data_IF_305301050608
#
_entry.id   IF_305301050608
#
_cell.length_a   1.000
_cell.length_b   1.000
_cell.length_c   1.000
_cell.angle_alpha   90.00
_cell.angle_beta   90.00
_cell.angle_gamma   90.00
#
_symmetry.space_group_name_H-M   'P 1'
#
loop_
_entity.id
_entity.type
_entity.pdbx_description
1 polymer ?
#
# COMPACT_ATOMS: atom_id res chain seq x y z
N UNK A 1 -27.82 6.83 -42.83
CA UNK A 1 -27.54 5.86 -41.81
C UNK A 1 -26.06 6.03 -40.52
N UNK A 2 -26.34 6.69 -39.68
CA UNK A 2 -24.89 6.77 -38.90
C UNK A 2 -24.92 6.56 -37.27
N UNK A 3 -24.49 5.44 -37.27
CA UNK A 3 -24.37 4.87 -35.86
C UNK A 3 -23.63 5.95 -35.07
N UNK A 4 -23.92 6.80 -33.62
CA UNK A 4 -23.48 7.27 -32.71
C UNK A 4 -23.33 6.52 -32.15
N UNK A 5 -21.49 5.91 -31.79
CA UNK A 5 -21.44 4.93 -30.48
C UNK A 5 -20.99 6.27 -29.24
N UNK A 6 -22.05 5.38 -28.67
CA UNK A 6 -22.54 6.23 -27.12
C UNK A 6 -21.18 5.48 -26.08
N UNK A 7 -19.99 6.37 -26.22
CA UNK A 7 -19.28 5.97 -25.05
C UNK A 7 -19.11 6.92 -24.24
N UNK A 8 -20.27 5.66 -23.12
CA UNK A 8 -20.57 6.71 -21.99
C UNK A 8 -19.50 6.54 -20.88
N UNK A 9 -18.58 6.83 -20.51
CA UNK A 9 -17.06 7.01 -20.03
C UNK A 9 -17.27 7.43 -18.81
N UNK A 10 -18.20 7.96 -17.11
CA UNK A 10 -18.26 8.48 -16.57
C UNK A 10 -17.76 8.48 -15.00
N UNK A 11 -17.72 7.09 -14.59
CA UNK A 11 -16.99 6.37 -13.50
C UNK A 11 -15.85 6.19 -12.96
N UNK A 12 -15.32 8.16 -13.08
CA UNK A 12 -14.04 8.38 -12.87
C UNK A 12 -14.55 8.60 -10.95
N UNK A 13 -14.10 7.14 -10.40
CA UNK A 13 -13.63 7.32 -8.83
C UNK A 13 -12.82 7.82 -8.73
N UNK A 14 -12.74 9.41 -7.96
CA UNK A 14 -11.28 9.75 -7.88
C UNK A 14 -10.95 9.65 -6.13
N UNK A 15 -10.26 8.98 -5.61
CA UNK A 15 -9.54 9.06 -4.43
C UNK A 15 -8.46 10.17 -3.65
N UNK A 16 -9.42 11.46 -3.22
CA UNK A 16 -8.87 12.58 -2.97
C UNK A 16 -8.55 13.05 -1.71
N UNK A 17 -7.19 12.91 -1.15
CA UNK A 17 -6.33 13.20 -0.10
C UNK A 17 -6.28 14.81 0.71
N UNK A 18 -7.53 15.37 1.01
CA UNK A 18 -7.30 16.65 1.31
C UNK A 18 -6.37 17.55 3.04
N UNK A 19 -5.90 18.41 3.16
CA UNK A 19 -5.56 18.63 4.38
C UNK A 19 -6.30 19.77 4.72
N UNK A 20 -7.32 19.42 5.82
CA UNK A 20 -8.12 20.60 6.88
C UNK A 20 -8.10 20.45 7.70
N UNK A 21 -7.21 22.08 8.25
CA UNK A 21 -6.82 22.50 9.32
C UNK A 21 -5.86 21.15 10.22
N UNK A 22 -4.87 20.64 9.38
CA UNK A 22 -3.65 19.39 9.94
C UNK A 22 -4.14 18.36 9.82
N UNK A 23 -5.90 17.91 9.48
CA UNK A 23 -6.53 16.80 9.66
C UNK A 23 -6.22 16.09 7.89
N UNK A 24 -5.83 15.24 7.64
CA UNK A 24 -5.85 14.24 6.17
C UNK A 24 -7.62 13.76 5.90
N UNK A 25 -8.37 14.55 5.69
CA UNK A 25 -9.95 14.13 4.50
C UNK A 25 -9.41 12.97 3.68
N UNK A 26 -9.98 11.85 3.32
CA UNK A 26 -9.99 11.02 2.36
C UNK A 26 -11.42 11.26 2.03
N UNK A 27 -11.72 11.88 0.77
CA UNK A 27 -13.18 11.73 -0.29
C UNK A 27 -12.90 11.03 -1.06
N UNK A 28 -13.89 10.12 -1.42
CA UNK A 28 -14.01 9.52 -2.59
C UNK A 28 -15.38 10.40 -3.48
N UNK A 29 -14.89 10.97 -4.19
CA UNK A 29 -15.94 11.45 -5.02
C UNK A 29 -16.04 11.29 -6.30
N UNK A 30 -17.52 10.42 -6.45
CA UNK A 30 -18.37 9.84 -7.75
C UNK A 30 -19.74 10.76 -7.63
N UNK A 31 -20.32 11.04 -8.82
CA UNK A 31 -21.25 11.97 -8.90
C UNK A 31 -23.03 10.64 -8.34
N UNK A 32 -22.96 10.92 -7.43
CA UNK A 32 -23.91 9.73 -6.72
C UNK A 32 -25.28 10.95 -5.69
N UNK A 33 -26.61 10.61 -6.29
CA UNK A 33 -27.66 11.27 -5.75
C UNK A 33 -28.23 10.70 -4.56
N UNK A 34 -27.83 9.98 -3.63
CA UNK A 34 -28.17 9.67 -2.36
C UNK A 34 -27.82 9.95 -1.11
N UNK A 35 -28.59 10.20 0.38
CA UNK A 35 -28.03 10.35 1.14
C UNK A 35 -27.09 9.49 2.04
N UNK A 36 -25.85 9.25 1.30
CA UNK A 36 -25.53 8.21 1.78
C UNK A 36 -24.68 8.52 3.07
N UNK A 37 -24.60 7.68 4.14
CA UNK A 37 -24.15 7.80 5.43
C UNK A 37 -22.31 7.72 4.63
N UNK A 38 -21.34 8.69 4.98
CA UNK A 38 -19.75 8.47 4.32
C UNK A 38 -19.16 6.98 5.17
N UNK A 39 -19.11 6.19 4.16
CA UNK A 39 -18.37 4.50 4.36
C UNK A 39 -16.88 5.46 5.03
N UNK A 40 -17.10 4.32 6.29
CA UNK A 40 -15.71 4.51 7.36
C UNK A 40 -14.34 4.35 6.69
N UNK A 41 -13.51 5.22 6.90
CA UNK A 41 -11.96 5.87 5.71
C UNK A 41 -11.17 4.81 6.46
N UNK A 42 -10.75 3.53 5.50
CA UNK A 42 -9.61 2.75 5.86
C UNK A 42 -8.68 3.02 5.68
N UNK A 43 -7.56 3.40 6.04
CA UNK A 43 -6.48 3.79 5.32
C UNK A 43 -5.24 3.85 6.54
N UNK A 44 -4.10 3.54 6.19
CA UNK A 44 -2.72 3.28 7.30
C UNK A 44 -1.64 3.77 6.65
N UNK A 45 -0.53 4.60 7.36
CA UNK A 45 0.55 5.07 7.03
C UNK A 45 1.75 4.66 8.15
N UNK A 46 2.62 4.29 8.03
CA UNK A 46 3.82 3.36 8.96
C UNK A 46 5.59 4.38 8.01
N UNK A 47 5.93 3.83 8.63
CA UNK A 47 7.44 3.58 8.18
C UNK A 47 8.22 2.68 9.23
N UNK A 48 10.01 2.48 9.08
CA UNK A 48 10.58 1.76 10.09
C UNK A 48 11.37 3.26 10.79
N UNK A 49 11.14 2.86 11.79
CA UNK A 49 12.22 3.58 12.54
C UNK A 49 13.31 3.83 12.68
N UNK A 50 14.14 2.95 12.14
CA UNK A 50 15.56 2.54 11.76
C UNK A 50 15.45 1.80 10.54
N UNK A 51 16.97 1.76 10.32
CA UNK A 51 17.38 1.07 9.30
C UNK A 51 17.38 -0.27 9.69
N UNK A 52 17.53 -1.19 8.89
CA UNK A 52 17.22 -3.02 9.16
C UNK A 52 17.84 -3.58 8.03
N UNK A 53 17.99 -5.01 8.31
CA UNK A 53 18.38 -6.13 7.52
C UNK A 53 18.17 -6.88 7.65
N UNK A 54 16.40 -7.23 6.89
CA UNK A 54 15.68 -8.41 6.75
C UNK A 54 16.71 -9.46 6.37
N UNK A 55 16.64 -10.92 6.59
CA UNK A 55 17.44 -12.27 5.29
C UNK A 55 16.11 -12.46 4.82
N UNK A 56 16.11 -13.06 3.53
CA UNK A 56 15.26 -13.52 2.82
C UNK A 56 14.26 -14.67 3.84
N UNK A 57 13.08 -14.31 3.39
CA UNK A 57 11.78 -14.86 3.83
C UNK A 57 11.09 -14.50 4.82
N UNK A 58 11.75 -13.07 5.35
CA UNK A 58 11.29 -12.10 6.72
C UNK A 58 10.53 -11.10 6.20
N UNK A 59 9.13 -11.11 7.01
CA UNK A 59 8.43 -10.15 7.09
C UNK A 59 9.09 -8.58 6.78
N UNK A 60 8.83 -7.92 6.53
CA UNK A 60 9.07 -5.92 6.33
C UNK A 60 8.07 -5.79 7.30
N UNK A 61 8.69 -5.01 8.72
CA UNK A 61 7.76 -4.64 9.71
C UNK A 61 8.06 -2.88 9.64
N UNK A 62 6.96 -1.95 9.26
CA UNK A 62 7.13 -0.54 9.33
C UNK A 62 6.37 -0.06 10.34
N UNK A 63 7.12 -0.15 11.83
CA UNK A 63 6.85 0.11 13.24
C UNK A 63 6.73 1.46 13.50
N UNK A 64 7.05 2.04 13.00
CA UNK A 64 6.50 3.41 13.47
C UNK A 64 5.08 4.66 12.10
N UNK A 65 3.63 3.85 12.97
CA UNK A 65 3.37 4.01 12.10
C UNK A 65 2.12 5.50 12.44
N UNK A 66 1.61 6.62 11.65
CA UNK A 66 1.58 7.83 11.39
C UNK A 66 -0.29 7.97 11.44
N UNK A 67 -0.80 6.89 10.54
CA UNK A 67 -2.19 7.20 10.33
C UNK A 67 -2.49 5.42 10.40
N UNK A 68 -3.46 5.42 10.84
CA UNK A 68 -4.32 3.80 11.15
C UNK A 68 -5.63 3.82 10.98
N UNK A 69 -6.28 4.53 9.78
CA UNK A 69 -7.88 4.47 10.38
C UNK A 69 -8.56 3.14 9.60
N UNK A 70 -9.43 2.89 10.50
CA UNK A 70 -9.85 1.52 10.59
C UNK A 70 -9.33 0.63 11.71
N UNK A 71 -7.93 1.09 11.90
CA UNK A 71 -7.40 -0.03 12.71
C UNK A 71 -6.77 -1.11 12.48
N UNK A 72 -6.46 -1.40 11.20
CA UNK A 72 -5.94 -2.54 10.23
C UNK A 72 -4.95 -3.19 10.49
N UNK A 73 -3.91 -2.10 10.23
CA UNK A 73 -2.48 -1.98 11.07
C UNK A 73 -1.85 -2.58 11.93
N UNK A 74 -1.45 -3.76 12.05
CA UNK A 74 -0.31 -3.67 13.40
C UNK A 74 1.20 -3.64 13.01
N UNK A 75 1.97 -2.51 13.46
CA UNK A 75 3.42 -2.49 13.53
C UNK A 75 4.33 -2.93 14.27
N UNK A 76 3.83 -4.07 15.49
CA UNK A 76 4.62 -4.60 15.66
C UNK A 76 4.91 -6.26 14.74
N UNK A 77 4.08 -6.40 13.91
CA UNK A 77 3.68 -7.39 13.02
C UNK A 77 3.99 -7.36 11.58
N UNK A 78 3.80 -5.86 11.06
CA UNK A 78 3.70 -5.83 9.66
C UNK A 78 2.83 -5.85 8.74
N UNK A 79 1.93 -6.66 9.73
CA UNK A 79 0.81 -7.11 8.97
C UNK A 79 -1.11 -6.01 8.80
N UNK A 80 -1.21 -6.14 7.54
CA UNK A 80 -2.66 -5.48 7.23
C UNK A 80 -3.57 -6.25 7.57
N UNK A 81 -4.77 -6.62 8.54
CA UNK A 81 -5.78 -7.23 8.19
C UNK A 81 -7.26 -6.75 8.07
N UNK A 82 -7.88 -7.14 6.58
CA UNK A 82 -9.04 -6.10 6.18
C UNK A 82 -9.90 -6.11 7.18
N UNK A 83 -10.31 -4.73 7.45
CA UNK A 83 -11.33 -4.50 8.50
C UNK A 83 -13.03 -4.62 7.89
N UNK A 84 -12.93 -4.85 6.43
CA UNK A 84 -14.02 -4.14 5.64
C UNK A 84 -13.68 -4.72 3.94
N UNK A 85 -14.44 -5.85 3.77
CA UNK A 85 -14.48 -5.89 2.40
C UNK A 85 -14.66 -5.28 1.71
N UNK A 86 -13.70 -5.61 0.65
CA UNK A 86 -13.86 -4.18 -0.49
C UNK A 86 -12.89 -4.05 -1.49
N UNK A 87 -12.38 -2.94 -2.07
CA UNK A 87 -11.46 -2.50 -3.42
C UNK A 87 -9.71 -1.65 -1.96
N UNK A 88 -8.93 -1.93 -2.52
CA UNK A 88 -7.81 -1.70 -1.71
C UNK A 88 -6.97 -1.26 -2.57
N UNK A 89 -5.88 -0.41 -2.31
CA UNK A 89 -5.04 0.25 -3.00
C UNK A 89 -3.74 -0.18 -1.87
N UNK A 90 -2.42 -0.76 -2.12
CA UNK A 90 -1.20 -0.91 -1.65
C UNK A 90 0.06 -0.51 -2.48
N UNK A 91 0.93 0.87 -2.18
CA UNK A 91 1.45 1.11 -2.43
C UNK A 91 2.91 0.93 -1.81
N UNK A 92 3.79 0.50 -1.81
CA UNK A 92 4.87 0.03 -1.41
C UNK A 92 6.49 0.68 -1.99
N UNK A 93 7.52 1.41 -1.17
CA UNK A 93 8.98 1.95 -1.99
C UNK A 93 9.78 1.23 -0.82
N UNK A 94 10.64 0.98 -1.53
CA UNK A 94 12.01 0.79 -0.71
C UNK A 94 13.19 1.20 -1.15
N UNK A 95 14.15 1.83 -0.51
CA UNK A 95 15.59 2.41 -0.58
C UNK A 95 16.07 1.48 -0.32
N UNK A 96 17.14 1.12 -1.06
CA UNK A 96 18.18 0.37 -0.34
C UNK A 96 19.72 0.35 -0.76
N UNK A 97 20.95 0.36 0.18
CA UNK A 97 22.21 1.04 -0.06
C UNK A 97 22.81 0.01 -0.52
N UNK A 98 23.86 0.24 -1.73
CA UNK A 98 25.17 -0.72 -1.85
C UNK A 98 24.04 -2.27 -2.11
N UNK A 99 23.27 -2.53 -2.24
CA UNK A 99 22.56 -4.07 -2.16
C UNK A 99 21.84 -4.50 -3.15
N UNK A 100 21.24 -5.48 -2.81
CA UNK A 100 19.92 -6.35 -4.03
C UNK A 100 18.81 -6.67 -3.22
N UNK A 101 17.49 -6.42 -3.58
CA UNK A 101 16.31 -6.87 -3.02
C UNK A 101 15.43 -7.30 -3.78
N UNK A 102 14.69 -8.24 -3.63
CA UNK A 102 13.12 -8.42 -4.09
C UNK A 102 11.97 -8.28 -3.28
N UNK A 103 11.38 -7.69 -3.00
CA UNK A 103 10.10 -7.68 -2.13
C UNK A 103 8.70 -7.62 -2.69
N UNK A 104 7.89 -8.46 -2.01
CA UNK A 104 6.45 -8.63 -2.47
C UNK A 104 5.43 -8.09 -1.34
N UNK A 105 4.65 -8.13 -2.12
CA UNK A 105 3.38 -7.97 -1.58
C UNK A 105 2.26 -9.15 -1.28
N UNK A 106 2.31 -10.25 -0.24
CA UNK A 106 1.80 -11.41 0.25
C UNK A 106 -0.08 -10.88 0.80
N UNK A 107 -0.94 -11.61 -0.12
CA UNK A 107 -2.41 -11.10 0.15
C UNK A 107 -2.73 -12.96 0.49
N UNK A 108 -3.44 -13.42 1.84
CA UNK A 108 -3.60 -14.56 1.81
C UNK A 108 -2.57 -15.99 1.28
N UNK A 109 -1.74 -15.55 2.02
CA UNK A 109 -0.10 -16.63 1.66
C UNK A 109 0.33 -16.26 -0.54
N UNK A 110 -0.48 -16.29 -0.75
CA UNK A 110 -0.41 -15.50 -2.43
C UNK A 110 0.79 -14.56 -2.50
N UNK A 111 1.46 -14.40 -3.88
CA UNK A 111 1.58 -12.75 -3.90
C UNK A 111 1.28 -12.22 -4.97
N UNK A 112 0.73 -11.24 -4.79
CA UNK A 112 0.02 -9.93 -5.73
C UNK A 112 0.94 -8.64 -6.57
N UNK A 113 1.97 -8.45 -5.95
CA UNK A 113 2.92 -8.21 -6.54
C UNK A 113 4.44 -8.18 -6.11
N UNK A 114 5.32 -7.74 -7.02
CA UNK A 114 6.46 -7.70 -6.33
C UNK A 114 7.45 -6.17 -7.24
N UNK A 115 8.73 -6.16 -6.56
CA UNK A 115 9.69 -5.14 -6.97
C UNK A 115 10.96 -5.75 -6.68
N UNK A 116 11.83 -5.51 -7.57
CA UNK A 116 13.73 -5.66 -7.63
C UNK A 116 13.83 -4.75 -8.02
N UNK A 117 15.05 -4.41 -7.03
CA UNK A 117 15.99 -3.27 -7.61
C UNK A 117 17.14 -4.00 -6.75
N UNK A 118 18.15 -3.61 -7.25
CA UNK A 118 20.05 -3.33 -7.61
C UNK A 118 20.40 -2.14 -7.46
N UNK A 119 21.12 -1.87 -6.51
CA UNK A 119 22.51 -0.74 -6.18
C UNK A 119 23.91 -0.96 -5.76
N UNK A 120 24.94 -1.03 -6.90
CA UNK A 120 26.21 -1.51 -6.72
C UNK A 120 27.15 -0.27 -6.60
N UNK A 121 28.28 -0.74 -5.83
CA UNK A 121 29.21 0.00 -5.82
C UNK A 121 28.70 1.25 -4.59
N UNK A 122 28.44 1.18 -3.51
CA UNK A 122 28.22 2.41 -3.08
C UNK A 122 26.91 3.18 -3.57
N UNK A 123 26.07 2.75 -4.73
CA UNK A 123 24.90 3.29 -5.27
C UNK A 123 24.07 3.29 -4.05
N UNK A 124 22.81 4.66 -4.26
CA UNK A 124 22.15 4.81 -3.60
C UNK A 124 20.79 4.62 -4.18
N UNK A 125 19.29 3.67 -4.43
CA UNK A 125 18.29 3.41 -5.04
C UNK A 125 17.17 3.01 -4.07
N UNK A 126 15.98 4.01 -5.19
CA UNK A 126 14.75 3.30 -4.66
C UNK A 126 13.74 2.63 -5.55
N UNK A 127 12.76 1.78 -5.29
CA UNK A 127 11.73 0.87 -6.40
C UNK A 127 10.79 1.48 -5.54
N UNK A 128 9.43 1.26 -6.41
CA UNK A 128 8.10 1.45 -5.76
C UNK A 128 7.50 0.38 -6.84
N UNK A 129 5.92 0.02 -5.65
CA UNK A 129 5.06 -0.71 -6.45
C UNK A 129 4.06 -0.96 -6.01
N UNK A 130 2.69 -1.18 -6.80
CA UNK A 130 1.35 -0.69 -6.48
C UNK A 130 0.75 -1.69 -6.79
N UNK A 131 -0.15 -2.13 -6.03
CA UNK A 131 -1.31 -3.11 -6.44
C UNK A 131 -2.73 -2.32 -5.97
N UNK A 132 -3.54 -2.90 -6.85
CA UNK A 132 -5.08 -2.36 -6.58
C UNK A 132 -5.81 -3.89 -6.80
N UNK A 133 -6.32 -4.00 -5.56
CA UNK A 133 -7.11 -5.69 -5.33
C UNK A 133 -8.33 -6.00 -4.46
N UNK A 134 -9.21 -6.44 -4.76
CA UNK A 134 -10.20 -6.26 -3.86
C UNK A 134 -10.17 -7.50 -2.86
N UNK A 135 -10.14 -7.12 -1.42
CA UNK A 135 -9.89 -7.75 -0.69
C UNK A 135 -11.21 -8.86 0.64
N UNK A 136 -11.13 -9.62 1.31
CA UNK A 136 -12.52 -9.73 1.89
C UNK A 136 -11.75 -9.30 3.34
N UNK A 137 -12.91 -9.25 4.34
CA UNK A 137 -12.93 -8.88 5.68
C UNK A 137 -12.32 -9.89 6.23
N UNK A 138 -11.12 -9.86 6.77
CA UNK A 138 -10.06 -11.01 8.41
C UNK A 138 -9.58 -11.08 7.21
N UNK A 139 -9.10 -10.87 5.50
CA UNK A 139 -7.95 -11.06 4.69
C UNK A 139 -6.80 -10.21 5.46
N UNK A 140 -5.45 -11.03 5.17
CA UNK A 140 -3.99 -10.89 5.91
C UNK A 140 -3.46 -10.37 4.74
N UNK A 141 -3.01 -8.83 4.85
CA UNK A 141 -1.63 -8.47 4.14
C UNK A 141 -0.36 -8.53 4.42
N UNK A 142 0.33 -8.48 3.77
CA UNK A 142 2.09 -8.69 4.81
C UNK A 142 2.99 -8.17 3.33
N UNK A 143 3.98 -7.48 4.08
CA UNK A 143 4.87 -7.43 2.54
C UNK A 143 6.39 -8.49 3.71
N UNK A 144 6.78 -8.63 2.06
CA UNK A 144 8.03 -9.56 2.57
C UNK A 144 9.38 -9.74 1.41
N UNK A 145 10.60 -10.44 2.07
CA UNK A 145 11.91 -10.12 1.24
C UNK A 145 11.70 -11.57 0.44
N UNK A 146 12.09 -11.96 -1.33
CA UNK A 146 12.19 -12.99 -1.62
C UNK A 146 13.39 -13.61 -1.99
N UNK A 147 14.57 -12.70 -1.65
CA UNK A 147 16.20 -12.97 -1.69
C UNK A 147 17.15 -12.35 -0.93
N UNK A 148 18.14 -13.24 -0.42
CA UNK A 148 18.98 -13.01 0.34
C UNK A 148 20.37 -12.03 0.06
N UNK A 149 20.43 -10.66 0.66
CA UNK A 149 21.47 -9.81 1.30
C UNK A 149 21.11 -9.11 1.89
N UNK A 150 21.83 -7.75 2.73
CA UNK A 150 21.38 -7.06 3.93
C UNK A 150 20.64 -5.54 3.08
N UNK A 151 19.85 -5.35 4.33
CA UNK A 151 19.95 -3.52 3.99
C UNK A 151 18.83 -3.39 4.04
N UNK A 152 18.21 -2.14 4.48
CA UNK A 152 16.98 -0.85 4.19
C UNK A 152 15.67 -1.19 3.74
N UNK A 153 14.95 -0.43 4.02
CA UNK A 153 13.17 -0.47 4.15
C UNK A 153 12.65 0.33 4.30
N UNK A 154 12.30 1.99 3.65
CA UNK A 154 11.73 2.68 4.03
C UNK A 154 10.18 3.16 3.78
N UNK A 155 9.19 3.30 4.10
CA UNK A 155 8.11 3.28 3.71
C UNK A 155 6.37 3.07 4.09
N UNK A 156 5.78 4.04 4.14
CA UNK A 156 4.40 3.98 3.95
C UNK A 156 3.30 5.04 2.54
N UNK A 157 2.25 4.83 2.30
CA UNK A 157 1.28 4.23 1.61
C UNK A 157 0.85 5.31 1.25
N UNK A 158 0.01 5.05 -0.48
CA UNK A 158 -1.55 5.56 -0.31
C UNK A 158 -2.28 4.33 -1.17
#
# INVERSE_FOLDING_TARGET
>A
MQQRINDHCEDVTCLLINNVNGRYEVSVTGKSNHNETIPPVIAFHAFMSKDVHPGAGRRLVFDLTKTNQGKGYNGHTGVFTCPKTGMYVFVWVVRIYAGEHSTELMIHGSVHGSTFLRAKNGDDGSVSGTVVVHVSKGDRSMFGIVQHIPEMVKLAVT
#
